data_IF_874743202705
#
_entry.id   IF_874743202705
#
_cell.length_a   1.000
_cell.length_b   1.000
_cell.length_c   1.000
_cell.angle_alpha   90.00
_cell.angle_beta   90.00
_cell.angle_gamma   90.00
#
_symmetry.space_group_name_H-M   'P 1'
#
loop_
_entity.id
_entity.type
_entity.pdbx_description
1 polymer ?
#
# COMPACT_ATOMS: atom_id res chain seq x y z
N UNK A 1 21.19 -1.04 10.82
CA UNK A 1 19.42 -0.72 10.46
C UNK A 1 18.79 0.22 9.35
N UNK A 2 18.30 -0.73 8.65
CA UNK A 2 17.50 0.56 7.69
C UNK A 2 16.22 1.18 8.27
N UNK A 3 16.35 2.36 8.75
CA UNK A 3 15.38 3.02 8.92
C UNK A 3 14.33 3.28 7.70
N UNK A 4 12.89 2.83 8.15
CA UNK A 4 12.18 3.18 7.26
C UNK A 4 11.17 4.70 7.28
N UNK A 5 10.96 5.53 6.47
CA UNK A 5 10.27 6.87 6.74
C UNK A 5 8.91 6.99 5.90
N UNK A 6 7.85 6.73 6.56
CA UNK A 6 6.52 6.81 5.98
C UNK A 6 5.79 7.96 6.37
N UNK A 7 5.27 8.87 5.26
CA UNK A 7 4.29 9.77 4.96
C UNK A 7 2.99 9.35 4.53
N UNK A 8 1.62 9.85 5.83
CA UNK A 8 0.85 9.87 5.82
C UNK A 8 0.21 11.22 5.44
N UNK A 9 -0.33 11.27 4.06
CA UNK A 9 -0.74 12.46 3.23
C UNK A 9 -2.09 12.50 3.78
N UNK A 10 -2.79 12.95 4.46
CA UNK A 10 -3.77 13.16 4.97
C UNK A 10 -4.70 14.79 4.34
N UNK A 11 -5.51 14.92 4.51
CA UNK A 11 -6.43 16.34 3.96
C UNK A 11 -6.47 17.65 4.87
N UNK A 12 -5.80 17.24 6.16
CA UNK A 12 -5.87 17.95 7.14
C UNK A 12 -4.19 17.69 7.93
N UNK A 13 -3.30 17.38 7.79
CA UNK A 13 -2.30 17.13 8.03
C UNK A 13 -1.82 16.31 7.21
N UNK A 14 -0.04 16.25 7.29
CA UNK A 14 0.98 15.37 6.96
C UNK A 14 1.52 14.74 8.14
N UNK A 15 1.46 13.37 8.33
CA UNK A 15 2.10 12.68 9.54
C UNK A 15 3.62 12.34 8.93
N UNK A 16 4.71 12.76 9.34
CA UNK A 16 5.46 11.85 8.76
C UNK A 16 6.50 10.65 10.36
N UNK A 17 6.65 9.78 9.97
CA UNK A 17 7.25 8.78 11.28
C UNK A 17 8.28 8.27 10.44
N UNK A 18 9.27 7.99 10.83
CA UNK A 18 10.34 7.62 11.16
C UNK A 18 10.73 5.80 11.80
N UNK A 19 11.32 4.89 11.46
CA UNK A 19 11.39 4.10 12.46
C UNK A 19 11.89 2.69 11.84
N UNK A 20 12.49 1.25 12.43
CA UNK A 20 12.81 0.52 11.53
C UNK A 20 12.19 -0.91 12.67
N UNK A 21 12.26 -2.12 12.12
CA UNK A 21 11.90 -3.45 12.62
C UNK A 21 12.92 -3.91 13.11
N UNK A 22 12.46 -4.39 14.04
CA UNK A 22 13.51 -5.30 14.85
C UNK A 22 13.78 -6.91 14.48
N UNK A 23 14.52 -7.47 14.91
CA UNK A 23 14.88 -9.18 14.67
C UNK A 23 13.77 -9.80 15.22
N UNK A 24 13.36 -9.51 16.35
CA UNK A 24 11.88 -9.97 16.37
C UNK A 24 10.61 -9.63 16.23
N UNK A 25 10.53 -8.63 14.95
CA UNK A 25 9.67 -8.46 14.49
C UNK A 25 8.93 -7.32 14.38
N UNK A 26 9.11 -6.89 15.82
CA UNK A 26 8.23 -5.18 16.32
C UNK A 26 9.06 -4.49 15.71
N UNK A 27 7.68 -3.00 15.62
CA UNK A 27 8.58 -1.71 14.98
C UNK A 27 8.72 -0.88 15.97
N UNK A 28 10.01 0.00 15.71
CA UNK A 28 10.86 0.85 17.14
C UNK A 28 9.95 2.28 16.42
N UNK A 29 9.38 3.35 16.67
CA UNK A 29 9.03 4.53 16.32
C UNK A 29 10.45 5.20 16.71
N UNK A 30 11.39 6.11 16.07
CA UNK A 30 12.38 6.69 16.42
C UNK A 30 11.82 8.08 16.22
N UNK A 31 11.56 8.69 15.68
CA UNK A 31 10.95 10.23 15.22
C UNK A 31 9.43 10.12 14.74
N UNK A 32 8.52 10.85 14.54
CA UNK A 32 7.05 11.63 14.18
C UNK A 32 6.96 13.00 14.73
N UNK A 33 6.46 13.55 13.79
CA UNK A 33 6.00 14.72 13.68
C UNK A 33 4.94 15.06 12.57
N UNK A 34 3.67 15.68 13.10
CA UNK A 34 2.84 16.41 12.11
C UNK A 34 2.59 17.66 11.64
N UNK A 35 2.09 17.87 10.81
CA UNK A 35 1.86 19.01 10.33
C UNK A 35 0.76 19.72 9.99
N UNK A 36 -0.03 20.32 10.08
CA UNK A 36 -0.98 20.95 9.50
C UNK A 36 -0.73 21.52 8.08
N UNK A 37 -1.79 21.19 6.60
CA UNK A 37 -1.40 21.88 5.77
C UNK A 37 -1.97 23.33 5.53
N UNK A 38 -1.57 23.85 4.78
CA UNK A 38 -1.81 25.24 4.79
C UNK A 38 -3.52 25.98 4.23
N UNK A 39 -4.12 26.43 4.15
CA UNK A 39 -5.25 26.25 3.91
C UNK A 39 -5.53 26.07 2.57
N UNK A 40 -6.65 25.40 2.10
CA UNK A 40 -7.05 24.88 0.54
C UNK A 40 -5.45 24.31 -0.36
N UNK A 41 -4.75 23.56 0.53
CA UNK A 41 -3.87 22.63 -0.28
C UNK A 41 -4.09 21.29 -0.47
N UNK A 42 -5.44 20.55 0.07
CA UNK A 42 -6.08 19.33 0.10
C UNK A 42 -7.70 19.70 -0.13
N UNK A 43 -8.64 18.82 -0.88
CA UNK A 43 -9.52 18.67 -0.73
C UNK A 43 -10.36 17.28 -0.85
N UNK A 44 -10.80 16.67 -0.31
CA UNK A 44 -11.49 15.21 0.06
C UNK A 44 -10.61 14.13 -0.53
N UNK A 45 -8.96 14.21 0.26
CA UNK A 45 -8.18 13.09 0.12
C UNK A 45 -7.23 13.76 -1.60
N UNK A 46 -7.97 14.69 -2.74
CA UNK A 46 -6.81 15.08 -3.61
C UNK A 46 -5.95 16.19 -3.06
N UNK A 47 -5.00 16.02 -4.05
CA UNK A 47 -4.35 17.62 -3.95
C UNK A 47 -4.43 18.75 -4.74
N UNK A 48 -5.01 19.43 -4.47
CA UNK A 48 -5.69 21.06 -5.02
C UNK A 48 -4.48 22.00 -5.55
N UNK A 49 -3.21 21.72 -4.35
CA UNK A 49 -1.83 23.02 -4.60
C UNK A 49 -0.77 21.75 -4.27
N UNK A 50 -0.18 21.56 -5.38
CA UNK A 50 0.70 20.67 -5.03
C UNK A 50 2.08 21.06 -4.26
N UNK A 51 2.02 22.77 -5.06
CA UNK A 51 3.23 23.71 -4.19
C UNK A 51 3.45 23.37 -2.54
N UNK A 52 2.31 23.82 -2.36
CA UNK A 52 1.82 24.03 -0.70
C UNK A 52 1.94 22.61 -0.12
N UNK A 53 1.60 21.33 -0.99
CA UNK A 53 1.35 20.24 -0.36
C UNK A 53 2.95 19.73 -0.18
N UNK A 54 4.04 19.99 -0.51
CA UNK A 54 5.40 20.13 -0.84
C UNK A 54 6.13 20.55 0.00
N UNK A 55 5.51 22.08 0.32
CA UNK A 55 5.92 22.92 1.67
C UNK A 55 5.93 22.41 2.43
N UNK A 56 4.53 21.43 3.12
CA UNK A 56 4.28 21.01 4.13
C UNK A 56 5.26 20.15 4.49
N UNK A 57 5.24 18.74 3.58
CA UNK A 57 6.15 18.03 3.40
C UNK A 57 7.97 18.03 3.48
N UNK A 58 8.05 19.17 2.89
CA UNK A 58 9.70 19.61 3.55
C UNK A 58 9.80 19.91 4.75
N UNK A 59 8.65 20.78 5.10
CA UNK A 59 8.96 21.09 7.13
C UNK A 59 8.76 20.05 8.00
N UNK A 60 7.73 18.59 7.42
CA UNK A 60 7.90 17.48 8.24
C UNK A 60 9.38 16.75 7.76
N UNK A 61 10.00 16.46 6.99
CA UNK A 61 11.24 16.32 6.38
C UNK A 61 12.05 16.79 7.37
N UNK A 62 12.36 17.82 6.72
CA UNK A 62 13.24 18.93 8.04
C UNK A 62 12.92 18.74 9.34
N UNK A 63 11.74 18.79 10.03
CA UNK A 63 12.27 18.80 11.53
C UNK A 63 12.33 17.03 11.77
N UNK A 64 11.96 16.03 11.57
CA UNK A 64 12.55 14.69 11.32
C UNK A 64 13.92 14.42 11.04
N UNK A 65 14.61 15.05 10.23
CA UNK A 65 15.96 15.12 9.70
C UNK A 65 16.88 15.65 11.49
N UNK A 66 16.16 17.10 11.77
CA UNK A 66 16.94 17.52 12.49
C UNK A 66 16.80 16.63 13.96
N UNK A 67 15.29 15.93 14.14
CA UNK A 67 15.58 15.14 15.21
C UNK A 67 16.11 13.81 15.51
N UNK A 68 17.10 13.14 14.01
CA UNK A 68 17.47 12.14 14.05
C UNK A 68 19.40 12.61 13.63
N UNK A 69 19.13 13.49 13.25
CA UNK A 69 20.72 14.02 12.76
C UNK A 69 21.35 13.18 11.66
N UNK A 70 20.11 12.78 10.53
CA UNK A 70 20.61 11.79 9.44
C UNK A 70 19.57 12.60 8.22
N UNK A 71 20.01 12.37 7.52
CA UNK A 71 19.10 12.86 5.55
C UNK A 71 18.06 12.15 5.39
N UNK A 72 16.99 12.32 5.24
CA UNK A 72 15.76 11.78 4.49
C UNK A 72 15.30 12.03 2.72
N UNK A 73 16.21 10.38 2.13
CA UNK A 73 15.85 10.73 1.03
C UNK A 73 14.56 9.81 0.13
N UNK A 74 14.47 8.97 0.86
CA UNK A 74 13.66 7.46 0.12
C UNK A 74 12.34 7.94 1.20
N UNK A 75 11.03 7.54 0.84
CA UNK A 75 9.58 7.34 1.46
C UNK A 75 8.54 6.57 1.22
N UNK A 76 8.06 5.81 1.93
CA UNK A 76 6.69 5.29 1.44
C UNK A 76 5.86 6.21 2.05
N UNK A 77 5.01 6.63 1.15
CA UNK A 77 3.55 7.37 1.13
C UNK A 77 2.59 6.08 1.62
N UNK A 78 2.02 6.34 2.67
CA UNK A 78 0.21 6.03 2.88
C UNK A 78 -0.75 7.04 2.22
N UNK A 79 -1.47 5.97 1.52
CA UNK A 79 -2.56 6.90 0.48
C UNK A 79 -3.97 6.76 1.30
N UNK A 80 -4.61 7.66 1.72
CA UNK A 80 -5.85 7.75 2.61
C UNK A 80 -6.90 8.06 1.98
N UNK A 81 -8.29 8.11 1.71
CA UNK A 81 -9.14 9.28 1.48
C UNK A 81 -10.25 8.13 0.16
N UNK A 82 -11.41 9.32 0.25
CA UNK A 82 -12.92 8.78 -0.66
C UNK A 82 -12.26 8.42 -2.39
N UNK A 83 -11.03 8.65 -2.48
CA UNK A 83 -10.78 8.30 -3.95
C UNK A 83 -10.14 6.99 -4.14
N UNK A 84 -9.90 6.11 -2.81
CA UNK A 84 -9.59 4.65 -3.20
C UNK A 84 -10.85 3.81 -3.77
N UNK A 85 -10.33 3.29 -4.60
CA UNK A 85 -11.15 2.10 -4.84
C UNK A 85 -10.56 0.36 -4.71
N UNK A 86 -11.63 -0.42 -4.30
CA UNK A 86 -11.01 -1.25 -4.02
C UNK A 86 -11.68 -2.39 -4.29
N UNK A 87 -11.53 -3.84 -4.88
CA UNK A 87 -12.12 -4.97 -5.18
C UNK A 87 -11.67 -6.28 -4.82
N UNK A 88 -12.47 -6.95 -4.66
CA UNK A 88 -12.33 -8.33 -4.23
C UNK A 88 -12.11 -9.36 -5.16
N UNK A 89 -12.07 -9.79 -5.34
CA UNK A 89 -11.92 -11.16 -6.40
C UNK A 89 -11.44 -12.10 -5.76
N UNK A 90 -11.88 -13.43 -6.41
CA UNK A 90 -11.74 -15.04 -6.44
C UNK A 90 -10.33 -15.20 -7.49
N UNK A 91 -9.19 -15.56 -7.77
CA UNK A 91 -8.12 -16.67 -8.87
C UNK A 91 -8.14 -17.60 -8.33
N UNK A 92 -7.98 -18.35 -9.45
CA UNK A 92 -7.19 -20.12 -9.21
C UNK A 92 -6.42 -20.35 -9.95
N UNK A 93 -5.45 -21.04 -10.21
CA UNK A 93 -4.29 -21.67 -11.12
C UNK A 93 -4.05 -23.20 -10.77
N UNK A 94 -4.55 -24.28 -12.10
CA UNK A 94 -4.74 -25.33 -12.17
C UNK A 94 -2.75 -25.63 -12.51
N UNK A 95 -2.60 -26.69 -12.01
CA UNK A 95 -1.71 -27.61 -12.53
C UNK A 95 -1.22 -28.67 -13.61
N UNK A 96 -0.62 -29.17 -14.19
CA UNK A 96 -0.84 -29.81 -15.06
C UNK A 96 -0.77 -31.42 -14.87
N UNK A 97 0.38 -30.94 -13.73
CA UNK A 97 0.02 -32.81 -12.46
C UNK A 97 0.04 -32.14 -11.78
N UNK A 98 0.15 -33.05 -10.18
CA UNK A 98 0.22 -32.58 -8.88
C UNK A 98 1.33 -31.62 -8.40
N UNK A 99 1.76 -30.70 -7.45
CA UNK A 99 2.83 -30.10 -8.21
C UNK A 99 3.28 -29.55 -6.56
N UNK A 100 4.61 -29.27 -6.18
CA UNK A 100 4.56 -28.57 -4.81
C UNK A 100 4.61 -27.05 -5.23
N UNK A 101 3.90 -26.16 -4.24
CA UNK A 101 3.75 -24.86 -4.74
C UNK A 101 4.68 -24.53 -4.50
N UNK A 102 5.27 -23.31 -4.86
CA UNK A 102 6.49 -22.17 -4.58
C UNK A 102 6.10 -21.05 -4.50
N UNK A 103 6.58 -20.05 -3.78
CA UNK A 103 6.86 -18.78 -3.68
C UNK A 103 6.45 -18.10 -5.16
N UNK A 104 7.15 -18.55 -6.19
CA UNK A 104 7.18 -18.22 -7.26
C UNK A 104 5.70 -18.43 -8.34
N UNK A 105 4.57 -19.92 -7.54
CA UNK A 105 3.07 -19.92 -7.91
C UNK A 105 2.48 -18.89 -7.11
N UNK A 106 2.60 -18.81 -5.56
CA UNK A 106 2.36 -17.85 -5.27
C UNK A 106 1.88 -16.14 -5.79
N UNK A 107 3.06 -15.87 -6.19
CA UNK A 107 3.69 -14.63 -6.58
C UNK A 107 2.52 -14.04 -8.40
N UNK A 108 2.79 -15.55 -8.86
CA UNK A 108 2.39 -15.35 -10.30
C UNK A 108 0.40 -15.32 -10.41
N UNK A 109 0.24 -16.26 -8.84
CA UNK A 109 -1.17 -15.96 -8.54
C UNK A 109 -1.40 -14.96 -8.02
N UNK A 110 -1.16 -13.84 -7.28
CA UNK A 110 -1.05 -12.31 -6.49
C UNK A 110 -1.08 -11.80 -8.27
N UNK A 111 -0.61 -12.07 -9.02
CA UNK A 111 -0.56 -10.69 -10.33
C UNK A 111 -1.56 -11.10 -11.01
N UNK A 112 -2.67 -12.56 -11.30
CA UNK A 112 -3.11 -12.42 -11.89
C UNK A 112 -4.78 -12.25 -10.90
N UNK A 113 -4.49 -12.40 -9.64
CA UNK A 113 -5.66 -11.76 -8.98
C UNK A 113 -5.88 -9.56 -9.29
N UNK A 114 -4.89 -9.30 -9.37
CA UNK A 114 -4.21 -7.56 -9.19
C UNK A 114 -4.88 -7.68 -10.96
N UNK A 115 -4.49 -8.41 -11.88
CA UNK A 115 -4.79 -8.37 -13.16
C UNK A 115 -6.55 -8.52 -13.19
N UNK A 116 -7.20 -9.88 -13.00
CA UNK A 116 -8.97 -9.60 -12.62
C UNK A 116 -9.28 -8.83 -11.88
N UNK A 117 -8.83 -8.14 -10.60
CA UNK A 117 -9.27 -7.02 -10.22
C UNK A 117 -9.43 -5.82 -10.91
N UNK A 118 -8.29 -5.28 -12.27
CA UNK A 118 -8.36 -4.02 -12.79
C UNK A 118 -9.07 -4.38 -13.58
N UNK A 119 -9.68 -5.92 -14.61
CA UNK A 119 -10.26 -5.96 -15.73
C UNK A 119 -11.87 -5.65 -14.97
N UNK A 120 -12.38 -6.29 -13.56
CA UNK A 120 -13.61 -5.92 -13.11
C UNK A 120 -13.65 -4.19 -12.85
N UNK A 121 -12.89 -3.73 -12.61
CA UNK A 121 -12.52 -2.05 -12.20
C UNK A 121 -12.75 -1.41 -13.51
N UNK A 122 -12.38 -1.60 -14.37
CA UNK A 122 -12.39 -1.32 -15.84
C UNK A 122 -14.18 -1.51 -16.34
N UNK A 123 -14.59 -2.45 -16.25
CA UNK A 123 -16.03 -2.61 -16.72
C UNK A 123 -16.95 -1.94 -15.34
N UNK A 124 -16.86 -1.12 -14.23
CA UNK A 124 -17.26 -0.47 -13.46
C UNK A 124 -16.89 1.10 -13.90
N UNK A 125 -16.52 0.70 -14.63
CA UNK A 125 -15.98 2.42 -14.19
C UNK A 125 -16.17 2.96 -15.82
N UNK A 126 -16.61 4.02 -15.95
CA UNK A 126 -17.05 4.25 -17.50
C UNK A 126 -15.39 5.22 -17.97
N UNK A 127 -14.79 4.23 -18.99
CA UNK A 127 -13.45 4.47 -19.29
C UNK A 127 -12.83 5.97 -19.33
N UNK A 128 -13.01 6.95 -18.46
CA UNK A 128 -12.40 8.25 -18.38
C UNK A 128 -11.08 8.23 -17.26
N UNK A 129 -11.21 7.65 -16.16
CA UNK A 129 -10.06 7.49 -15.66
C UNK A 129 -9.72 6.42 -15.91
N UNK A 130 -7.89 6.31 -15.50
CA UNK A 130 -6.88 5.45 -15.39
C UNK A 130 -6.79 5.44 -14.20
N UNK A 131 -6.60 4.27 -13.32
CA UNK A 131 -6.41 3.43 -12.02
C UNK A 131 -5.15 2.95 -12.17
N UNK A 132 -4.56 3.23 -10.77
CA UNK A 132 -3.09 2.66 -10.40
C UNK A 132 -3.04 1.28 -9.27
N UNK A 133 -3.08 0.17 -9.70
CA UNK A 133 -3.08 -0.56 -8.52
C UNK A 133 -1.99 -0.18 -7.29
N UNK A 134 -2.18 0.02 -6.40
CA UNK A 134 -1.62 0.85 -5.08
C UNK A 134 -1.27 0.00 -3.64
N UNK A 135 -1.57 -1.21 -3.99
CA UNK A 135 -1.59 -2.63 -3.10
C UNK A 135 -2.65 -3.43 -3.15
N UNK A 136 -2.40 -4.64 -2.51
CA UNK A 136 -3.06 -5.70 -2.58
C UNK A 136 -2.79 -6.49 -1.04
N UNK A 137 -4.09 -7.19 -1.12
CA UNK A 137 -3.95 -8.22 0.39
C UNK A 137 -4.78 -9.48 -0.19
N UNK A 138 -3.90 -10.49 0.46
CA UNK A 138 -4.73 -11.70 0.35
C UNK A 138 -5.19 -12.41 1.43
N UNK A 139 -6.41 -12.52 1.17
CA UNK A 139 -7.54 -12.81 2.43
C UNK A 139 -7.62 -14.32 2.72
N UNK A 140 -7.70 -15.14 2.11
CA UNK A 140 -7.44 -16.80 2.03
C UNK A 140 -6.72 -17.23 1.03
N UNK A 141 -6.09 -17.82 1.24
CA UNK A 141 -5.53 -19.28 0.00
C UNK A 141 -6.39 -20.05 -0.07
N UNK A 142 -6.74 -21.08 -1.48
CA UNK A 142 -6.78 -22.47 -1.42
C UNK A 142 -5.76 -23.77 -1.85
N UNK A 143 -6.07 -24.34 -1.24
CA UNK A 143 -5.46 -25.46 -1.92
C UNK A 143 -6.64 -26.81 -2.38
N UNK A 144 -6.25 -26.90 -3.62
CA UNK A 144 -7.78 -28.21 -4.16
C UNK A 144 -8.63 -28.00 -3.80
N UNK A 145 -9.35 -26.70 -3.55
CA UNK A 145 -10.56 -26.29 -3.20
C UNK A 145 -10.60 -26.01 -1.60
N UNK A 146 -10.05 -26.54 -0.88
CA UNK A 146 -9.90 -26.16 0.93
C UNK A 146 -9.01 -24.58 1.11
N UNK A 147 -9.50 -24.31 2.07
CA UNK A 147 -9.07 -23.03 2.74
C UNK A 147 -7.43 -23.16 3.30
N UNK A 148 -6.52 -23.11 3.44
CA UNK A 148 -5.68 -22.32 4.17
C UNK A 148 -5.00 -21.19 4.79
N UNK A 149 -4.15 -21.14 5.52
CA UNK A 149 -3.09 -19.82 5.70
C UNK A 149 -1.87 -19.83 4.52
N UNK A 150 -1.09 -20.73 4.85
CA UNK A 150 -0.11 -20.80 3.74
C UNK A 150 -0.27 -22.03 3.20
N UNK A 151 -0.15 -21.90 2.01
CA UNK A 151 0.13 -23.47 0.77
C UNK A 151 1.50 -23.06 0.27
N UNK A 152 2.07 -22.61 0.43
CA UNK A 152 3.58 -22.61 0.10
C UNK A 152 4.36 -23.69 1.13
N UNK A 153 5.19 -25.16 -0.49
CA UNK A 153 5.86 -25.96 0.28
C UNK A 153 4.45 -26.99 0.21
N UNK A 154 3.41 -26.89 -0.01
CA UNK A 154 2.15 -28.31 0.21
C UNK A 154 2.41 -28.65 -1.55
N UNK A 155 1.45 -29.93 -1.60
CA UNK A 155 1.06 -30.57 -2.98
C UNK A 155 -0.37 -30.13 -3.30
N UNK A 156 -0.33 -29.68 -4.77
CA UNK A 156 -1.52 -29.28 -5.03
C UNK A 156 -2.00 -29.70 -6.54
N UNK A 157 -3.19 -29.50 -7.21
CA UNK A 157 -3.48 -29.60 -8.17
C UNK A 157 -4.03 -28.58 -8.60
N UNK A 158 -4.35 -27.74 -7.64
CA UNK A 158 -4.98 -26.25 -8.31
C UNK A 158 -4.76 -25.62 -6.48
N UNK A 159 -4.44 -24.18 -7.34
CA UNK A 159 -4.11 -23.59 -6.02
C UNK A 159 -5.24 -22.21 -6.43
N UNK A 160 -6.03 -21.76 -5.53
CA UNK A 160 -6.73 -20.48 -5.33
C UNK A 160 -6.09 -19.52 -3.90
N UNK A 161 -6.77 -18.13 -4.49
CA UNK A 161 -6.93 -16.99 -3.49
C UNK A 161 -8.02 -16.23 -3.88
N UNK A 162 -8.49 -15.35 -2.49
CA UNK A 162 -9.31 -14.14 -2.54
C UNK A 162 -8.28 -12.82 -2.31
N UNK A 163 -8.40 -12.27 -3.18
CA UNK A 163 -7.77 -10.92 -2.13
C UNK A 163 -8.47 -9.63 -2.85
N UNK A 164 -7.87 -9.01 -2.22
CA UNK A 164 -8.46 -7.14 -1.98
C UNK A 164 -7.47 -6.53 -2.89
N UNK A 165 -7.91 -5.82 -3.70
CA UNK A 165 -6.68 -4.65 -4.62
C UNK A 165 -7.05 -3.24 -4.35
N UNK A 166 -6.10 -2.81 -4.36
CA UNK A 166 -7.03 -1.27 -4.27
C UNK A 166 -6.00 -0.33 -5.14
N UNK A 167 -7.08 0.48 -5.69
CA UNK A 167 -6.58 1.31 -6.64
C UNK A 167 -6.68 2.84 -6.43
N UNK A 168 -5.96 3.41 -7.03
CA UNK A 168 -5.59 5.28 -7.09
C UNK A 168 -6.14 5.70 -8.60
N UNK A 169 -6.72 6.91 -8.46
CA UNK A 169 -6.75 7.52 -9.42
C UNK A 169 -5.19 7.88 -10.66
N UNK A 170 -4.91 8.06 -11.64
CA UNK A 170 -3.45 8.70 -12.22
C UNK A 170 -3.40 10.15 -11.48
N UNK A 171 -4.48 10.61 -11.77
CA UNK A 171 -4.14 12.36 -11.32
C UNK A 171 -3.83 11.97 -9.43
N UNK A 172 -4.78 11.24 -9.04
CA UNK A 172 -3.97 11.55 -7.43
C UNK A 172 -2.84 11.03 -7.48
N UNK A 173 -2.06 9.63 -7.89
CA UNK A 173 -0.95 9.36 -7.75
C UNK A 173 0.32 10.26 -8.42
N UNK A 174 0.16 10.94 -9.69
CA UNK A 174 0.86 12.00 -9.51
C UNK A 174 1.19 12.97 -9.13
N UNK A 175 0.03 13.38 -8.46
CA UNK A 175 0.22 14.88 -7.69
C UNK A 175 0.87 14.63 -6.58
N UNK A 176 0.54 12.86 -5.66
CA UNK A 176 1.67 12.74 -4.82
C UNK A 176 3.58 12.60 -5.20
N UNK A 177 3.36 11.93 -5.86
CA UNK A 177 4.70 11.63 -6.68
C UNK A 177 5.47 13.13 -7.13
N UNK A 178 4.74 14.03 -7.45
CA UNK A 178 5.00 15.19 -7.71
C UNK A 178 5.32 16.33 -6.25
N UNK A 179 4.95 16.48 -5.38
CA UNK A 179 4.75 16.80 -4.38
C UNK A 179 5.89 16.28 -3.45
N UNK A 180 6.08 15.09 -3.58
CA UNK A 180 7.19 14.17 -2.51
C UNK A 180 8.30 14.75 -3.61
N UNK A 181 8.30 14.84 -4.72
CA UNK A 181 9.75 14.82 -5.62
C UNK A 181 10.17 16.40 -5.34
N UNK A 182 8.96 17.28 -5.22
CA UNK A 182 9.17 19.16 -5.08
C UNK A 182 10.10 19.00 -3.47
N UNK A 183 9.72 18.31 -2.70
CA UNK A 183 10.60 17.82 -1.15
C UNK A 183 11.31 17.35 -1.45
N UNK A 184 12.42 17.17 -2.22
CA UNK A 184 13.44 16.67 -3.10
C UNK A 184 13.61 15.29 -2.27
N UNK A 185 12.43 13.86 -2.54
CA UNK A 185 12.45 12.78 -1.93
C UNK A 185 12.19 11.87 -2.99
N UNK A 186 12.35 10.58 -3.09
CA UNK A 186 11.98 9.62 -3.93
C UNK A 186 11.27 9.06 -3.31
N UNK A 187 10.18 8.49 -4.08
CA UNK A 187 8.44 7.40 -3.34
C UNK A 187 9.75 6.01 -3.57
N UNK A 188 9.17 5.72 -2.84
CA UNK A 188 10.33 3.98 -2.58
C UNK A 188 8.74 2.96 -2.84
N UNK A 189 8.03 3.17 -2.08
CA UNK A 189 6.26 2.42 -2.00
C UNK A 189 5.10 3.38 -1.78
N UNK A 190 4.05 2.99 -2.27
CA UNK A 190 3.13 3.18 -2.27
C UNK A 190 1.71 2.10 -1.33
N UNK A 191 1.71 2.78 -0.10
CA UNK A 191 0.49 1.98 0.65
C UNK A 191 -0.56 2.53 0.90
N UNK A 192 -1.25 1.28 0.81
CA UNK A 192 -3.18 1.66 0.89
C UNK A 192 -3.06 1.36 2.26
N UNK A 193 -3.43 2.28 3.47
CA UNK A 193 -4.48 2.36 4.89
C UNK A 193 -5.33 1.54 4.87
N UNK A 194 -6.29 0.85 3.87
CA UNK A 194 -7.15 -0.14 4.35
C UNK A 194 -6.24 -1.48 4.94
N UNK A 195 -5.51 -1.75 4.14
CA UNK A 195 -4.78 -2.77 5.37
C UNK A 195 -4.10 -2.61 6.70
N UNK A 196 -4.34 -1.37 7.15
CA UNK A 196 -3.77 -1.15 9.00
C UNK A 196 -5.13 -1.21 9.43
N UNK A 197 -6.29 -0.66 8.93
CA UNK A 197 -7.47 -0.96 9.52
C UNK A 197 -8.09 -2.40 9.82
N UNK A 198 -8.17 -3.26 9.08
CA UNK A 198 -8.66 -4.78 9.78
C UNK A 198 -8.22 -5.10 10.79
N UNK A 199 -8.38 -5.20 11.88
CA UNK A 199 -7.75 -5.98 13.28
C UNK A 199 -7.28 -7.27 12.20
N UNK A 200 -6.39 -7.75 12.63
CA UNK A 200 -6.03 -9.35 12.15
C UNK A 200 -6.43 -10.47 13.17
N UNK A 201 -7.65 -10.81 12.67
CA UNK A 201 -8.45 -11.70 13.53
C UNK A 201 -7.49 -13.39 13.55
N UNK A 202 -6.53 -12.77 14.35
CA UNK A 202 -5.44 -13.97 14.47
C UNK A 202 -5.24 -14.15 16.18
N UNK A 203 -6.08 -13.98 16.65
CA UNK A 203 -5.91 -14.52 18.10
C UNK A 203 -7.04 -14.72 19.01
N UNK A 204 -8.43 -15.80 18.41
CA UNK A 204 -8.71 -16.73 19.05
C UNK A 204 -9.43 -17.57 18.63
N UNK A 205 -8.69 -18.77 18.84
CA UNK A 205 -8.98 -20.16 18.28
C UNK A 205 -7.63 -21.02 19.52
N UNK A 206 -8.11 -20.74 21.02
CA UNK A 206 -7.34 -21.52 21.68
C UNK A 206 -8.77 -22.65 22.41
#
# INVERSE_FOLDING_TARGET
>A
MNNVFGLDIGTRNVVGTVGHRTEDGAFIVEAQYVRQHETRSMLDGQIHDIGKVARTISAVKAELEAQLDAPLSEVCIAAAGRVLKTVTTHVEYEYAEESVVTGEDIHTLNLLGVEQAQDILREQNDTKYKFYCVGYSVVKYYLNEEVFISIEGHKANKIGEDIIVTFLPEDVVDGLYSAVGQAKMTVANMLSLIHISEPTRQAEIS
#
